data_IF_216051260289
#
_entry.id   IF_216051260289
#
_cell.length_a   1.000
_cell.length_b   1.000
_cell.length_c   1.000
_cell.angle_alpha   90.00
_cell.angle_beta   90.00
_cell.angle_gamma   90.00
#
_symmetry.space_group_name_H-M   'P 1'
#
loop_
_entity.id
_entity.type
_entity.pdbx_description
1 polymer ?
#
# COMPACT_ATOMS: atom_id res chain seq x y z
N UNK A 1 11.45 8.70 -16.03
CA UNK A 1 11.63 8.56 -15.01
C UNK A 1 10.64 8.72 -13.92
N UNK A 2 10.95 7.74 -13.13
CA UNK A 2 9.51 7.00 -11.78
C UNK A 2 9.88 7.95 -11.00
N UNK A 3 8.93 8.60 -10.87
CA UNK A 3 8.41 9.23 -9.09
C UNK A 3 7.21 9.01 -8.36
N UNK A 4 7.65 8.88 -7.59
CA UNK A 4 6.28 9.11 -6.16
C UNK A 4 6.16 10.20 -5.98
N UNK A 5 4.76 10.32 -6.26
CA UNK A 5 4.12 11.77 -5.60
C UNK A 5 2.72 11.21 -4.65
N UNK A 6 2.63 12.34 -3.23
CA UNK A 6 1.73 11.94 -2.86
C UNK A 6 0.92 12.81 -3.57
N UNK A 7 -0.65 12.33 -2.95
CA UNK A 7 -2.19 12.72 -3.84
C UNK A 7 -2.89 13.33 -2.58
N UNK A 8 -3.05 14.49 -3.11
CA UNK A 8 -3.83 14.87 -2.02
C UNK A 8 -5.70 15.73 -2.50
N UNK A 9 -6.63 15.14 -2.40
CA UNK A 9 -8.00 15.54 -3.21
C UNK A 9 -9.07 15.36 -2.44
N UNK A 10 -9.52 16.10 -2.67
CA UNK A 10 -11.22 15.91 -1.80
C UNK A 10 -12.18 15.64 -3.11
N UNK A 11 -11.89 15.25 -4.08
CA UNK A 11 -12.46 15.12 -5.49
C UNK A 11 -12.41 13.71 -5.62
N UNK A 12 -13.45 12.73 -5.57
CA UNK A 12 -13.26 11.24 -5.66
C UNK A 12 -13.08 10.89 -6.82
N UNK A 13 -14.07 11.55 -7.78
CA UNK A 13 -13.95 11.40 -8.76
C UNK A 13 -12.62 11.77 -10.35
N UNK A 14 -11.40 12.03 -9.63
CA UNK A 14 -10.13 12.59 -10.16
C UNK A 14 -9.59 10.94 -9.40
N UNK A 15 -9.57 10.68 -8.62
CA UNK A 15 -9.16 9.03 -8.30
C UNK A 15 -9.60 8.30 -9.36
N UNK A 16 -11.28 8.33 -9.06
CA UNK A 16 -11.81 6.81 -10.25
C UNK A 16 -11.33 7.33 -11.77
N UNK A 17 -10.85 8.61 -12.50
CA UNK A 17 -10.26 8.64 -13.35
C UNK A 17 -9.31 7.99 -13.91
N UNK A 18 -8.06 7.98 -13.06
CA UNK A 18 -6.79 7.44 -13.13
C UNK A 18 -6.79 6.14 -12.40
N UNK A 19 -7.47 5.52 -11.89
CA UNK A 19 -7.88 4.27 -11.14
C UNK A 19 -9.21 3.51 -11.81
N UNK A 20 -9.02 2.50 -12.55
CA UNK A 20 -9.76 1.80 -13.39
C UNK A 20 -10.79 0.58 -12.03
N UNK A 21 -11.81 1.51 -11.67
CA UNK A 21 -12.50 0.66 -10.53
C UNK A 21 -12.38 -0.63 -10.17
N UNK A 22 -12.58 -1.51 -11.44
CA UNK A 22 -12.16 -3.18 -11.59
C UNK A 22 -10.89 -3.27 -11.08
N UNK A 23 -9.93 -2.40 -11.40
CA UNK A 23 -8.57 -3.17 -11.24
C UNK A 23 -8.03 -3.13 -10.05
N UNK A 24 -8.79 -2.09 -9.46
CA UNK A 24 -8.01 -1.87 -7.69
C UNK A 24 -8.70 -3.02 -7.02
N UNK A 25 -10.28 -2.66 -7.14
CA UNK A 25 -11.10 -4.12 -6.64
C UNK A 25 -10.36 -5.06 -6.36
N UNK A 26 -9.75 -5.73 -7.54
CA UNK A 26 -9.26 -7.61 -7.89
C UNK A 26 -7.92 -7.38 -7.08
N UNK A 27 -7.37 -6.14 -6.28
CA UNK A 27 -6.16 -6.13 -5.77
C UNK A 27 -6.34 -5.69 -4.78
N UNK A 28 -7.48 -5.50 -4.25
CA UNK A 28 -7.20 -5.05 -2.15
C UNK A 28 -8.04 -5.76 -1.85
N UNK A 29 -8.99 -6.58 -2.23
CA UNK A 29 -9.77 -7.47 -1.64
C UNK A 29 -10.97 -7.35 -0.85
N UNK A 30 -11.26 -5.65 -1.12
CA UNK A 30 -12.14 -4.58 -1.40
C UNK A 30 -12.34 -3.89 -1.74
N UNK A 31 -13.86 -3.55 -2.02
CA UNK A 31 -14.73 -2.65 -3.45
C UNK A 31 -13.72 -0.85 -3.42
N UNK A 32 -14.11 -0.45 -4.68
CA UNK A 32 -13.05 0.64 -4.78
C UNK A 32 -13.88 1.98 -3.81
N UNK A 33 -15.09 1.55 -3.17
CA UNK A 33 -15.87 2.48 -1.84
C UNK A 33 -14.98 2.90 -0.76
N UNK A 34 -14.92 1.55 -0.81
CA UNK A 34 -13.60 1.34 0.56
C UNK A 34 -12.32 2.02 0.39
N UNK A 35 -11.61 2.19 -0.42
CA UNK A 35 -10.47 2.85 -0.11
C UNK A 35 -10.91 4.31 -0.71
N UNK A 36 -11.63 4.35 -1.11
CA UNK A 36 -12.37 5.73 -1.93
C UNK A 36 -12.49 6.68 -0.18
N UNK A 37 -13.22 5.65 0.77
CA UNK A 37 -14.10 6.31 1.79
C UNK A 37 -12.89 5.93 3.31
N UNK A 38 -11.87 5.33 2.97
CA UNK A 38 -10.62 5.43 4.15
C UNK A 38 -9.65 6.16 3.40
N UNK A 39 -9.27 6.98 2.28
CA UNK A 39 -8.81 7.94 1.80
C UNK A 39 -9.20 9.33 2.89
N UNK A 40 -10.78 9.36 2.44
CA UNK A 40 -11.63 10.50 3.01
C UNK A 40 -11.74 10.22 4.76
N UNK A 41 -11.77 9.27 5.44
CA UNK A 41 -12.54 9.07 6.57
C UNK A 41 -11.16 9.08 7.57
N UNK A 42 -10.10 8.79 7.59
CA UNK A 42 -8.57 7.44 8.26
C UNK A 42 -7.79 8.71 8.30
N UNK A 43 -7.43 9.50 7.70
CA UNK A 43 -5.84 10.17 7.63
C UNK A 43 -5.04 9.41 6.86
N UNK A 44 -5.87 8.18 5.69
CA UNK A 44 -4.53 7.21 4.71
C UNK A 44 -3.91 8.39 4.39
N UNK A 45 -2.66 8.07 4.06
CA UNK A 45 -1.78 8.60 2.60
C UNK A 45 -2.06 7.73 1.47
N UNK A 46 -2.34 8.58 0.66
CA UNK A 46 -2.35 8.02 -0.77
C UNK A 46 -1.06 8.54 -1.71
N UNK A 47 -0.26 7.69 -2.97
CA UNK A 47 1.01 7.85 -3.31
C UNK A 47 0.67 7.70 -4.69
N UNK A 48 1.06 8.43 -5.88
CA UNK A 48 1.14 7.56 -7.00
C UNK A 48 2.36 7.85 -7.37
N UNK A 49 2.38 6.57 -8.07
CA UNK A 49 3.66 6.60 -8.65
C UNK A 49 3.83 6.33 -10.20
N UNK A 50 4.59 7.28 -10.78
CA UNK A 50 4.33 8.19 -12.31
C UNK A 50 5.87 7.25 -13.00
N UNK A 51 5.60 7.57 -14.39
CA UNK A 51 6.54 7.10 -15.24
C UNK A 51 6.18 8.61 -16.42
N UNK A 52 6.91 9.30 -15.77
CA UNK A 52 6.95 10.47 -16.79
C UNK A 52 5.53 11.48 -16.32
N UNK A 53 4.66 11.58 -17.55
CA UNK A 53 3.40 11.60 -17.52
C UNK A 53 2.35 10.52 -17.09
N UNK A 54 2.47 9.58 -16.98
CA UNK A 54 1.62 8.30 -16.69
C UNK A 54 1.83 8.02 -15.51
N UNK A 55 0.53 7.51 -15.17
CA UNK A 55 0.41 7.01 -13.74
C UNK A 55 0.28 5.57 -13.67
N UNK A 56 1.25 5.08 -13.16
CA UNK A 56 1.59 3.68 -13.21
C UNK A 56 1.71 2.53 -11.97
N UNK A 57 1.19 3.14 -10.77
CA UNK A 57 1.17 2.53 -9.54
C UNK A 57 0.54 3.58 -8.48
N UNK A 58 0.23 2.80 -7.47
CA UNK A 58 -0.01 3.46 -6.56
C UNK A 58 0.19 2.36 -5.05
N UNK A 59 0.33 3.22 -3.97
CA UNK A 59 0.77 3.15 -2.52
C UNK A 59 -0.91 3.70 -1.69
N UNK A 60 -1.08 3.02 -0.87
CA UNK A 60 -1.89 3.67 0.28
C UNK A 60 -1.62 3.04 1.65
N UNK A 61 -1.18 4.18 2.63
CA UNK A 61 -0.82 3.88 3.60
C UNK A 61 -2.22 4.50 5.08
N UNK A 62 -2.38 3.43 5.84
CA UNK A 62 -3.61 4.04 6.49
C UNK A 62 -2.82 4.17 8.10
N UNK A 63 -3.54 4.37 8.64
CA UNK A 63 -3.71 4.94 10.28
C UNK A 63 -4.89 4.41 10.49
N UNK A 64 -4.31 3.39 11.85
CA UNK A 64 -5.83 2.78 12.09
C UNK A 64 -5.05 1.80 13.61
N UNK A 65 -5.98 1.77 14.64
CA UNK A 65 -6.16 0.59 15.09
C UNK A 65 -6.39 -0.81 14.69
N UNK A 66 -5.19 -1.64 15.18
CA UNK A 66 -5.09 -2.69 14.91
C UNK A 66 -5.67 -3.74 16.58
N UNK A 67 -6.16 -4.88 16.33
CA UNK A 67 -6.69 -5.82 17.04
C UNK A 67 -5.09 -6.84 17.84
N UNK A 68 -4.60 -6.76 16.59
CA UNK A 68 -3.35 -7.87 16.67
C UNK A 68 -2.18 -7.19 17.12
N UNK A 69 -1.77 -5.57 17.22
CA UNK A 69 -0.91 -5.17 17.82
C UNK A 69 -1.42 -4.80 18.75
N UNK A 70 -2.53 -4.52 19.02
CA UNK A 70 -3.43 -3.60 20.31
C UNK A 70 -3.03 -2.25 20.33
N UNK A 71 -2.82 -1.55 19.20
CA UNK A 71 -2.42 -0.02 19.35
C UNK A 71 -2.68 0.41 17.98
N UNK A 72 -2.93 1.86 17.77
CA UNK A 72 -2.31 2.26 16.30
C UNK A 72 -1.25 2.66 15.71
N UNK A 73 -1.14 2.13 14.51
CA UNK A 73 -0.06 2.11 13.78
C UNK A 73 -0.64 2.45 12.24
N UNK A 74 0.81 3.18 11.51
CA UNK A 74 0.40 3.32 10.07
C UNK A 74 0.65 1.40 9.61
N UNK A 75 -0.41 1.18 8.43
CA UNK A 75 -0.62 -0.08 8.02
C UNK A 75 -0.55 0.33 6.24
N UNK A 76 -0.03 -0.35 5.63
CA UNK A 76 -0.14 -0.58 4.53
C UNK A 76 -0.99 -1.62 3.70
N UNK A 77 -2.16 -0.89 3.45
CA UNK A 77 -3.22 -1.16 3.12
C UNK A 77 -3.31 -1.32 1.18
N UNK A 78 -3.44 -0.66 0.75
CA UNK A 78 -2.91 -1.70 -0.88
C UNK A 78 -1.47 -1.16 -1.67
N UNK A 79 -1.17 -1.74 -2.33
CA UNK A 79 -0.33 -1.49 -3.44
C UNK A 79 -0.58 -2.30 -4.67
N UNK A 80 -0.17 -1.56 -5.20
CA UNK A 80 -1.28 -1.66 -7.31
C UNK A 80 -0.24 -1.25 -8.15
N UNK A 81 0.23 -2.00 -9.47
CA UNK A 81 0.96 -1.31 -10.21
C UNK A 81 0.27 -2.05 -11.59
N UNK A 82 -0.08 -1.08 -12.70
CA UNK A 82 -0.57 -1.24 -13.63
C UNK A 82 -0.06 -2.63 -14.32
N UNK A 83 -1.47 -3.07 -14.97
CA UNK A 83 -0.80 -4.29 -15.36
C UNK A 83 -0.06 -4.14 -16.73
N UNK A 84 0.14 -3.27 -17.17
CA UNK A 84 1.33 -3.35 -19.11
C UNK A 84 2.47 -2.30 -18.24
N UNK A 85 2.66 -2.63 -17.04
CA UNK A 85 3.84 -2.25 -16.59
C UNK A 85 4.62 -3.18 -15.32
N UNK A 86 3.61 -4.52 -15.26
CA UNK A 86 4.25 -5.73 -14.34
C UNK A 86 5.25 -6.46 -14.96
N UNK A 87 5.75 -7.10 -13.96
CA UNK A 87 7.19 -7.91 -14.57
C UNK A 87 8.41 -7.48 -14.45
N UNK A 88 8.48 -5.70 -14.51
CA UNK A 88 9.52 -4.86 -14.04
C UNK A 88 10.29 -4.16 -13.37
N UNK A 89 10.07 -5.03 -11.62
CA UNK A 89 10.80 -4.79 -10.83
C UNK A 89 9.77 -3.01 -9.94
N UNK A 90 8.72 -2.86 -10.73
CA UNK A 90 8.49 -1.71 -10.26
C UNK A 90 7.76 -1.94 -8.65
N UNK A 91 7.08 -3.24 -7.95
CA UNK A 91 6.30 -3.17 -6.87
C UNK A 91 7.67 -2.67 -5.58
N UNK A 92 8.87 -3.32 -6.10
CA UNK A 92 9.57 -2.74 -5.07
C UNK A 92 10.37 -2.05 -4.97
N UNK A 93 10.06 -0.96 -6.17
CA UNK A 93 10.44 0.27 -6.45
C UNK A 93 9.50 1.40 -6.00
N UNK A 94 8.41 1.29 -5.60
CA UNK A 94 7.10 1.94 -5.10
C UNK A 94 7.25 1.50 -3.49
N UNK A 95 7.86 0.42 -3.42
CA UNK A 95 7.36 -0.26 -1.45
C UNK A 95 8.76 0.70 -0.69
N UNK A 96 9.81 0.38 -1.95
CA UNK A 96 10.69 1.46 -1.13
C UNK A 96 11.10 3.00 -1.68
N UNK A 97 10.25 3.43 -2.50
CA UNK A 97 10.17 4.42 -2.20
C UNK A 97 9.07 5.36 -1.15
N UNK A 98 8.19 4.17 -1.03
CA UNK A 98 6.87 4.62 0.34
C UNK A 98 7.38 4.79 1.52
N UNK A 99 8.81 3.75 1.82
CA UNK A 99 9.57 3.69 2.62
C UNK A 99 10.08 4.89 3.01
N UNK A 100 10.85 5.22 1.94
CA UNK A 100 11.50 6.83 2.09
C UNK A 100 11.00 8.23 2.60
N UNK A 101 9.62 7.75 2.10
CA UNK A 101 8.55 8.90 2.13
C UNK A 101 8.15 8.81 3.59
N UNK A 102 7.68 7.83 3.69
CA UNK A 102 7.27 7.49 5.35
C UNK A 102 8.18 7.97 6.38
N UNK A 103 10.13 7.88 6.35
CA UNK A 103 10.69 8.10 6.93
C UNK A 103 11.17 9.71 6.60
N UNK A 104 11.11 10.34 5.80
CA UNK A 104 10.69 11.89 6.13
C UNK A 104 9.95 12.78 6.67
N UNK A 105 8.87 11.76 6.99
CA UNK A 105 7.62 12.37 7.47
C UNK A 105 8.38 11.93 9.07
N UNK A 106 9.14 11.01 9.31
CA UNK A 106 9.49 11.11 11.13
C UNK A 106 8.38 9.65 11.48
N UNK A 107 7.79 8.69 10.42
CA UNK A 107 7.32 7.41 10.72
C UNK A 107 8.39 6.54 11.02
N UNK A 108 8.16 5.54 12.05
CA UNK A 108 9.39 4.66 12.83
C UNK A 108 9.17 3.59 12.31
N UNK A 109 7.44 2.67 11.90
CA UNK A 109 7.35 1.71 11.36
C UNK A 109 6.35 1.56 10.15
N UNK A 110 6.11 0.38 10.14
CA UNK A 110 4.76 -0.36 8.88
C UNK A 110 4.23 -1.29 9.28
N UNK A 111 3.39 -1.78 9.09
CA UNK A 111 2.20 -2.93 9.31
C UNK A 111 1.86 -3.13 7.87
N UNK A 112 2.00 -4.86 7.24
CA UNK A 112 1.11 -5.31 6.77
C UNK A 112 0.17 -6.28 7.34
N UNK A 113 -0.92 -6.83 6.76
CA UNK A 113 -0.98 -8.62 6.55
C UNK A 113 -1.13 -9.15 5.34
N UNK A 114 -0.40 -10.48 5.27
CA UNK A 114 -0.83 -11.40 4.10
C UNK A 114 -1.58 -12.56 4.07
N UNK A 115 -2.36 -12.82 3.47
CA UNK A 115 -2.60 -14.12 3.41
C UNK A 115 -1.55 -14.77 3.70
N UNK A 116 -1.89 -16.23 4.68
CA UNK A 116 -1.17 -17.41 4.64
C UNK A 116 -0.95 -18.29 3.38
N UNK A 117 -1.96 -18.26 2.59
CA UNK A 117 -1.59 -18.98 0.80
C UNK A 117 -1.01 -18.06 0.34
N UNK A 118 -0.51 -17.12 0.35
CA UNK A 118 0.26 -15.88 -0.75
C UNK A 118 1.76 -16.23 -0.53
N UNK A 119 2.25 -16.80 -0.50
CA UNK A 119 3.76 -17.58 -0.36
C UNK A 119 4.64 -16.60 -1.10
N UNK A 120 4.34 -15.90 -2.36
CA UNK A 120 4.91 -15.07 -3.20
C UNK A 120 4.89 -13.55 -2.88
N UNK A 121 3.93 -13.09 -1.78
CA UNK A 121 3.58 -11.88 -1.33
C UNK A 121 4.67 -12.06 0.06
N UNK A 122 4.12 -13.30 0.79
CA UNK A 122 5.35 -13.23 1.72
C UNK A 122 6.69 -13.63 1.77
N UNK A 123 7.19 -14.20 0.80
CA UNK A 123 8.97 -14.33 0.59
C UNK A 123 9.38 -12.51 0.19
N UNK A 124 8.19 -12.12 -0.79
CA UNK A 124 8.91 -10.69 -1.28
C UNK A 124 8.74 -9.40 -0.03
N UNK A 125 7.87 -9.82 1.16
CA UNK A 125 8.15 -9.00 2.14
C UNK A 125 8.95 -8.91 2.77
N UNK A 126 9.45 -10.73 3.20
CA UNK A 126 10.74 -10.68 3.77
C UNK A 126 11.81 -10.60 3.26
N UNK A 127 11.90 -10.60 1.63
CA UNK A 127 13.35 -9.96 0.84
C UNK A 127 13.38 -8.68 1.10
N UNK A 128 12.34 -7.84 1.29
CA UNK A 128 12.06 -6.36 1.66
C UNK A 128 12.55 -6.05 3.33
N UNK A 129 12.79 -6.72 4.11
CA UNK A 129 12.94 -6.44 5.37
C UNK A 129 12.31 -6.60 6.09
N UNK A 130 10.91 -7.10 5.78
CA UNK A 130 9.63 -7.59 7.04
C UNK A 130 9.74 -8.79 7.77
N UNK A 131 9.28 -8.24 9.21
CA UNK A 131 9.99 -9.22 9.92
C UNK A 131 7.99 -9.64 10.41
N UNK A 132 7.93 -11.12 10.34
CA UNK A 132 6.69 -11.46 11.15
C UNK A 132 6.56 -11.44 12.65
N UNK A 133 5.35 -10.66 12.46
CA UNK A 133 5.25 -10.21 14.38
C UNK A 133 3.93 -11.39 14.87
N UNK A 134 3.23 -11.73 13.80
CA UNK A 134 2.10 -13.18 14.57
C UNK A 134 1.55 -13.27 13.43
N UNK A 135 1.23 -14.41 13.61
CA UNK A 135 0.55 -15.62 12.69
C UNK A 135 -0.67 -15.89 13.41
N UNK A 136 -1.82 -15.82 12.51
CA UNK A 136 -3.11 -16.53 12.67
C UNK A 136 -3.38 -17.58 12.15
N UNK A 137 -4.30 -18.36 11.79
CA UNK A 137 -5.27 -19.51 10.58
C UNK A 137 -5.18 -18.74 9.41
N UNK A 138 -5.38 -17.69 9.04
CA UNK A 138 -5.46 -16.82 7.85
C UNK A 138 -4.90 -16.21 7.37
N UNK A 139 -3.70 -15.34 8.07
CA UNK A 139 -2.99 -14.13 7.75
C UNK A 139 -1.97 -14.36 8.78
N UNK A 140 -0.59 -13.57 8.01
CA UNK A 140 0.44 -12.88 8.79
C UNK A 140 0.18 -11.54 9.30
N UNK A 141 0.52 -11.20 10.49
CA UNK A 141 1.08 -9.49 9.98
C UNK A 141 2.40 -9.80 10.66
N UNK A 142 3.05 -8.34 9.63
CA UNK A 142 4.24 -8.42 9.48
C UNK A 142 4.59 -6.81 9.51
N UNK A 143 6.03 -6.73 10.36
CA UNK A 143 6.27 -5.14 10.37
C UNK A 143 7.49 -4.69 9.67
N UNK A 144 7.73 -3.92 9.49
CA UNK A 144 9.00 -3.21 9.00
C UNK A 144 9.57 -2.11 9.97
N UNK A 145 10.76 -1.94 10.37
CA UNK A 145 11.39 -0.86 11.10
C UNK A 145 11.64 0.08 9.76
N UNK A 146 11.35 1.69 10.13
CA UNK A 146 12.05 2.87 9.03
C UNK A 146 13.13 3.22 9.32
#
# INVERSE_FOLDING_TARGET
MIQLKPYQTTNFEHVNYYFPKKEIAKYTNEGKYRILSLFALYKSKFYLLWDNDNIIGCGVIRWKWSRDTKRFGYWLYAIWINPNYRGKGLGVILMKSLFHELCTQNIKEVFLTVDNTNTIAQNLYKKLGFVEILQNNQYSVMQYAL
#
